data_IF_204005883404
#
_entry.id   IF_204005883404
#
_cell.length_a   1.000
_cell.length_b   1.000
_cell.length_c   1.000
_cell.angle_alpha   90.00
_cell.angle_beta   90.00
_cell.angle_gamma   90.00
#
_symmetry.space_group_name_H-M   'P 1'
#
loop_
_entity.id
_entity.type
_entity.pdbx_description
1 polymer ?
#
# COMPACT_ATOMS: atom_id res chain seq x y z
N UNK A 1 -11.27 -13.10 -0.27
CA UNK A 1 -10.35 -12.71 -1.83
C UNK A 1 -10.69 -11.39 -2.32
N UNK A 2 -9.97 -10.57 -3.38
CA UNK A 2 -10.62 -9.49 -3.74
C UNK A 2 -9.35 -8.95 -4.24
N UNK A 3 -9.16 -7.99 -5.06
CA UNK A 3 -8.55 -6.84 -5.80
C UNK A 3 -8.34 -5.79 -5.06
N UNK A 4 -7.11 -4.94 -4.63
CA UNK A 4 -7.92 -3.69 -4.03
C UNK A 4 -7.07 -2.95 -5.47
N UNK A 5 -8.36 -1.48 -5.81
CA UNK A 5 -7.67 -0.65 -6.43
C UNK A 5 -7.58 0.88 -5.93
N UNK A 6 -6.23 1.33 -6.52
CA UNK A 6 -6.10 2.92 -6.20
C UNK A 6 -6.05 3.64 -7.28
N UNK A 7 -6.36 4.70 -7.39
CA UNK A 7 -6.32 5.49 -8.68
C UNK A 7 -6.23 7.13 -8.26
N UNK A 8 -5.25 7.49 -8.86
CA UNK A 8 -4.82 9.29 -8.53
C UNK A 8 -5.57 9.87 -9.57
N UNK A 9 -6.41 11.01 -8.85
CA UNK A 9 -7.49 11.35 -10.12
C UNK A 9 -7.03 12.65 -10.60
N UNK A 10 -7.14 12.78 -11.56
CA UNK A 10 -6.41 13.96 -12.44
C UNK A 10 -4.89 13.61 -13.36
N UNK A 11 -4.70 12.17 -12.22
CA UNK A 11 -3.53 11.40 -13.69
C UNK A 11 -3.61 10.53 -14.65
N UNK A 12 -4.92 10.12 -14.82
CA UNK A 12 -5.10 8.99 -15.69
C UNK A 12 -4.75 7.79 -15.29
N UNK A 13 -4.09 7.45 -14.15
CA UNK A 13 -3.46 6.21 -13.87
C UNK A 13 -3.98 5.34 -12.50
N UNK A 14 -4.15 4.29 -12.52
CA UNK A 14 -4.59 3.08 -11.96
C UNK A 14 -3.91 1.96 -11.58
N UNK A 15 -3.64 1.71 -9.99
CA UNK A 15 -3.23 0.23 -9.73
C UNK A 15 -4.15 -0.89 -9.19
N UNK A 16 -3.88 -1.56 -10.05
CA UNK A 16 -4.87 -3.44 -8.81
C UNK A 16 -3.94 -3.66 -8.29
N UNK A 17 -4.07 -4.25 -7.15
CA UNK A 17 -3.57 -4.63 -6.06
C UNK A 17 -4.25 -6.14 -5.81
N UNK A 18 -3.17 -7.48 -6.38
CA UNK A 18 -3.98 -8.81 -5.91
C UNK A 18 -3.09 -9.57 -5.31
N UNK A 19 -3.05 -9.86 -4.03
CA UNK A 19 -2.21 -10.31 -3.02
C UNK A 19 -2.00 -12.27 -3.42
N UNK A 20 -1.45 -12.53 -3.22
CA UNK A 20 -1.91 -14.40 -3.62
C UNK A 20 -2.06 -14.95 -2.63
N UNK A 21 -1.33 -14.36 -1.07
CA UNK A 21 -2.21 -15.33 0.31
C UNK A 21 -3.38 -14.91 0.33
N UNK A 22 -4.32 -13.97 -0.54
CA UNK A 22 -5.42 -13.21 0.09
C UNK A 22 -5.45 -12.56 1.12
N UNK A 23 -4.60 -12.33 1.95
CA UNK A 23 -4.71 -11.69 3.13
C UNK A 23 -4.69 -10.04 2.91
N UNK A 24 -5.78 -9.95 4.03
CA UNK A 24 -6.40 -8.27 3.77
C UNK A 24 -5.33 -7.09 4.20
N UNK A 25 -4.39 -7.65 5.24
CA UNK A 25 -3.23 -6.66 5.98
C UNK A 25 -2.56 -6.43 4.86
N UNK A 26 -2.50 -7.67 4.15
CA UNK A 26 -0.94 -7.41 3.01
C UNK A 26 -1.11 -6.41 1.58
N UNK A 27 -2.52 -6.54 1.61
CA UNK A 27 -2.72 -5.84 0.24
C UNK A 27 -2.90 -4.54 0.76
N UNK A 28 -3.38 -3.93 2.37
CA UNK A 28 -2.84 -2.01 2.67
C UNK A 28 -1.88 -2.28 2.44
N UNK A 29 -0.82 -3.04 3.52
CA UNK A 29 0.49 -2.99 3.02
C UNK A 29 1.61 -2.13 1.94
N UNK A 30 1.30 -3.42 1.05
CA UNK A 30 1.78 -3.15 -0.94
C UNK A 30 1.12 -2.05 -0.84
N UNK A 31 -0.39 -1.54 -0.84
CA UNK A 31 -1.14 -0.21 -1.19
C UNK A 31 -0.05 1.08 -0.78
N UNK A 32 -0.11 1.01 0.58
CA UNK A 32 0.91 2.15 1.25
C UNK A 32 2.39 2.29 0.79
N UNK A 33 2.94 1.23 0.51
CA UNK A 33 4.49 1.31 -0.21
C UNK A 33 4.34 1.91 -1.70
N UNK A 34 3.27 1.32 -2.31
CA UNK A 34 3.12 1.71 -3.90
C UNK A 34 2.96 3.02 -4.04
N UNK A 35 1.89 3.81 -3.08
CA UNK A 35 1.36 4.96 -3.20
C UNK A 35 2.51 5.87 -2.28
N UNK A 36 3.72 5.65 -1.65
CA UNK A 36 4.79 6.08 -1.26
C UNK A 36 5.90 6.22 -2.42
N UNK A 37 6.16 4.70 -2.56
CA UNK A 37 7.01 4.99 -4.12
C UNK A 37 6.63 5.56 -5.50
N UNK A 38 5.17 5.87 -5.39
CA UNK A 38 4.71 6.97 -6.68
C UNK A 38 4.94 8.41 -6.59
N UNK A 39 4.90 8.71 -5.23
CA UNK A 39 4.83 10.09 -4.53
C UNK A 39 3.40 10.12 -5.00
N UNK A 40 2.41 9.61 -4.82
CA UNK A 40 0.98 9.91 -4.92
C UNK A 40 0.04 10.40 -3.52
N UNK A 41 0.84 10.01 -2.73
CA UNK A 41 0.87 11.06 -0.88
C UNK A 41 1.46 11.79 -0.30
N UNK A 42 1.40 12.31 0.52
CA UNK A 42 2.84 13.03 1.37
C UNK A 42 3.28 11.63 2.26
N UNK A 43 4.44 12.35 2.53
CA UNK A 43 5.13 11.62 4.18
C UNK A 43 4.42 11.23 4.93
N UNK A 44 3.80 12.35 5.05
CA UNK A 44 2.61 12.41 6.70
C UNK A 44 1.34 11.43 6.62
N UNK A 45 0.98 11.63 5.42
CA UNK A 45 -0.56 10.48 5.44
C UNK A 45 0.19 9.25 5.08
N UNK A 46 1.43 8.89 4.18
CA UNK A 46 2.01 7.56 4.76
C UNK A 46 2.05 7.38 6.15
N UNK A 47 2.96 8.31 6.63
CA UNK A 47 3.18 7.60 8.50
C UNK A 47 2.01 7.57 9.12
N UNK A 48 0.53 8.06 8.76
CA UNK A 48 -0.59 7.84 9.39
C UNK A 48 -1.09 6.83 9.31
N UNK A 49 -1.13 6.27 8.07
CA UNK A 49 -1.40 4.94 7.01
C UNK A 49 -1.06 4.01 7.54
N UNK A 50 0.37 3.85 7.71
CA UNK A 50 1.26 2.53 8.15
C UNK A 50 0.59 2.51 9.95
N UNK A 51 0.61 3.58 10.56
CA UNK A 51 0.12 3.75 11.91
C UNK A 51 -0.91 2.61 11.64
N UNK A 52 -2.10 3.08 11.30
CA UNK A 52 -3.42 2.73 10.97
C UNK A 52 -3.38 0.90 10.48
N UNK A 53 -2.76 0.76 9.48
CA UNK A 53 -2.64 -0.45 8.82
C UNK A 53 -1.42 -1.38 8.67
N UNK A 54 -0.23 -1.03 8.76
CA UNK A 54 1.21 -1.78 9.33
C UNK A 54 0.76 -2.10 10.96
N UNK A 55 0.97 -1.21 11.57
CA UNK A 55 1.03 -1.60 13.26
C UNK A 55 -0.36 -2.16 13.73
N UNK A 56 -0.19 -3.58 13.20
CA UNK A 56 -1.55 -4.31 13.49
C UNK A 56 -1.69 -4.63 15.32
N UNK A 57 -0.28 -4.59 16.49
CA UNK A 57 -0.86 -4.30 17.35
C UNK A 57 0.88 -4.00 17.91
N UNK A 58 0.66 -3.72 19.43
CA UNK A 58 1.93 -3.23 20.03
C UNK A 58 3.22 -3.78 19.80
N UNK A 59 3.01 -5.40 19.24
CA UNK A 59 4.36 -5.97 19.11
C UNK A 59 4.08 -6.21 17.91
N UNK A 60 3.87 -6.44 17.03
CA UNK A 60 3.48 -6.81 15.59
C UNK A 60 3.22 -5.55 14.75
N UNK A 61 3.84 -5.34 13.80
CA UNK A 61 3.96 -5.09 13.09
C UNK A 61 4.27 -5.71 11.12
N UNK A 62 3.82 -4.77 9.76
CA UNK A 62 4.27 -5.74 8.86
C UNK A 62 5.24 -4.55 8.21
N UNK A 63 6.05 -5.40 7.43
CA UNK A 63 6.95 -5.18 6.79
C UNK A 63 6.97 -5.01 5.26
N UNK A 64 7.57 -4.48 4.46
CA UNK A 64 6.85 -5.03 2.60
C UNK A 64 8.59 -4.12 2.24
N UNK A 65 8.79 -5.73 1.79
CA UNK A 65 10.37 -5.39 0.84
C UNK A 65 10.22 -5.36 -0.61
N UNK A 66 10.34 -4.61 -1.22
CA UNK A 66 10.83 -4.36 -2.48
C UNK A 66 10.20 -3.01 -3.38
N UNK A 67 10.56 -3.04 -4.52
CA UNK A 67 10.60 -1.72 -5.25
C UNK A 67 9.46 -2.11 -6.84
N UNK A 68 8.84 -0.93 -7.04
CA UNK A 68 7.87 -0.88 -8.14
C UNK A 68 9.40 -0.22 -9.26
N UNK A 69 9.26 -1.86 -10.41
CA UNK A 69 9.91 -1.21 -11.54
C UNK A 69 8.64 -1.12 -12.66
N UNK A 70 8.58 -0.32 -13.15
CA UNK A 70 8.04 0.07 -14.49
C UNK A 70 9.52 -0.49 -15.66
N UNK A 71 8.78 -1.06 -17.05
CA UNK A 71 9.72 -1.49 -17.77
C UNK A 71 9.68 -0.17 -18.48
#
# INVERSE_FOLDING_TARGET
>A
QGVQCIGRVGQNMGLAIKVLDGAKSAKYAAAIALLKQMAWITPSVADTLESMFINLSKYKRLEVVGELSMP
#
